data_IF_272485674214
#
_entry.id   IF_272485674214
#
_cell.length_a   1.000
_cell.length_b   1.000
_cell.length_c   1.000
_cell.angle_alpha   90.00
_cell.angle_beta   90.00
_cell.angle_gamma   90.00
#
_symmetry.space_group_name_H-M   'P 1'
#
loop_
_entity.id
_entity.type
_entity.pdbx_description
1 polymer ?
#
# COMPACT_ATOMS: atom_id res chain seq x y z
N UNK A 1 -7.95 -12.45 -14.81
CA UNK A 1 -7.90 -11.45 -13.28
C UNK A 1 -6.98 -12.03 -12.51
N UNK A 2 -6.33 -10.96 -11.56
CA UNK A 2 -6.05 -11.08 -10.35
C UNK A 2 -7.05 -12.30 -9.52
N UNK A 3 -6.48 -12.98 -8.51
CA UNK A 3 -8.06 -13.48 -7.49
C UNK A 3 -7.06 -12.68 -6.14
N UNK A 4 -8.11 -12.61 -5.58
CA UNK A 4 -7.75 -11.96 -4.54
C UNK A 4 -7.42 -13.09 -3.53
N UNK A 5 -6.43 -12.71 -2.78
CA UNK A 5 -6.28 -13.32 -1.24
C UNK A 5 -6.83 -12.64 -0.15
N UNK A 6 -7.69 -13.72 0.65
CA UNK A 6 -7.76 -13.35 2.15
C UNK A 6 -7.09 -13.57 2.79
N UNK A 7 -6.71 -13.04 4.07
CA UNK A 7 -6.21 -13.27 4.81
C UNK A 7 -6.56 -12.93 6.29
N UNK A 8 -6.89 -13.39 7.35
CA UNK A 8 -7.38 -13.02 8.70
C UNK A 8 -6.63 -13.68 10.02
N UNK A 9 -5.94 -12.67 10.55
CA UNK A 9 -4.82 -12.65 11.94
C UNK A 9 -6.08 -12.06 12.39
N UNK A 10 -6.38 -12.85 13.46
CA UNK A 10 -7.27 -12.42 14.83
C UNK A 10 -8.33 -11.55 14.52
N UNK A 11 -8.69 -10.05 14.47
CA UNK A 11 -9.81 -9.64 14.12
C UNK A 11 -9.37 -8.67 13.15
N UNK A 12 -8.53 -8.97 12.27
CA UNK A 12 -8.20 -7.99 11.32
C UNK A 12 -8.32 -9.01 9.67
N UNK A 13 -9.19 -8.42 9.01
CA UNK A 13 -9.11 -8.83 7.56
C UNK A 13 -8.69 -8.35 6.73
N UNK A 14 -8.07 -9.06 5.81
CA UNK A 14 -7.11 -7.84 5.01
C UNK A 14 -8.05 -9.41 3.18
N UNK A 15 -8.15 -8.09 2.26
CA UNK A 15 -8.22 -8.62 1.35
C UNK A 15 -7.08 -7.85 -0.39
N UNK A 16 -6.53 -9.14 -0.77
CA UNK A 16 -5.22 -7.76 -1.53
C UNK A 16 -5.48 -9.03 -3.10
N UNK A 17 -5.07 -8.01 -3.73
CA UNK A 17 -4.64 -8.15 -5.43
C UNK A 17 -3.87 -8.15 -5.76
N UNK A 18 -3.03 -8.49 -6.33
CA UNK A 18 -1.57 -7.90 -7.25
C UNK A 18 -1.24 -8.20 -8.58
N UNK A 19 -0.58 -7.68 -8.97
CA UNK A 19 -0.20 -7.51 -10.60
C UNK A 19 1.20 -7.18 -10.64
N UNK A 20 1.71 -7.24 -12.19
CA UNK A 20 3.16 -7.06 -11.95
C UNK A 20 3.37 -6.10 -13.14
N UNK A 21 3.52 -5.14 -13.63
CA UNK A 21 3.42 -3.68 -14.53
C UNK A 21 4.27 -4.02 -15.34
N UNK A 22 3.59 -4.53 -16.67
CA UNK A 22 4.92 -4.38 -17.83
C UNK A 22 5.74 -3.60 -18.21
N UNK A 23 7.02 -3.48 -18.73
CA UNK A 23 7.96 -4.45 -18.57
C UNK A 23 9.02 -4.14 -17.02
N UNK A 24 8.32 -3.77 -16.22
CA UNK A 24 9.20 -3.62 -14.39
C UNK A 24 9.05 -4.80 -14.01
N UNK A 25 10.31 -4.45 -12.97
CA UNK A 25 10.50 -5.68 -11.85
C UNK A 25 10.16 -5.65 -10.84
N UNK A 26 9.22 -4.88 -10.33
CA UNK A 26 8.30 -4.33 -9.13
C UNK A 26 6.91 -5.37 -9.42
N UNK A 27 6.07 -5.53 -7.85
CA UNK A 27 5.25 -5.79 -8.09
C UNK A 27 4.00 -4.78 -7.59
N UNK A 28 2.88 -4.77 -7.92
CA UNK A 28 2.09 -3.91 -7.26
C UNK A 28 0.75 -4.92 -6.26
N UNK A 29 0.76 -4.41 -5.30
CA UNK A 29 -0.34 -5.05 -4.60
C UNK A 29 -1.21 -3.65 -4.38
N UNK A 30 -2.95 -4.02 -4.05
CA UNK A 30 -4.11 -3.48 -4.10
C UNK A 30 -4.57 -4.46 -2.60
N UNK A 31 -4.74 -3.77 -1.48
CA UNK A 31 -4.95 -4.25 0.01
C UNK A 31 -6.30 -3.30 0.27
N UNK A 32 -8.10 -3.80 0.93
CA UNK A 32 -8.06 -3.39 1.70
C UNK A 32 -8.19 -4.59 3.23
N UNK A 33 -8.22 -3.08 4.18
CA UNK A 33 -7.71 -3.94 5.45
C UNK A 33 -8.66 -3.23 6.53
N UNK A 34 -8.60 -3.54 7.61
CA UNK A 34 -9.97 -3.09 8.63
C UNK A 34 -8.65 -2.43 9.47
N UNK A 35 -7.51 -2.15 9.40
CA UNK A 35 -6.36 -1.64 9.50
C UNK A 35 -6.90 -0.07 9.79
N UNK A 36 -6.43 0.42 11.19
CA UNK A 36 -6.28 2.09 10.54
C UNK A 36 -4.66 2.67 10.30
N UNK A 37 -4.76 4.04 10.06
CA UNK A 37 -3.44 4.86 9.88
C UNK A 37 -2.56 4.73 11.59
N UNK A 38 -3.37 4.59 12.55
CA UNK A 38 -2.86 4.86 13.94
C UNK A 38 -2.55 3.30 13.98
N UNK A 39 -3.02 2.14 13.72
CA UNK A 39 -2.72 1.21 14.22
C UNK A 39 -1.51 0.43 13.13
N UNK A 40 -0.89 0.81 12.18
CA UNK A 40 0.18 1.01 10.66
C UNK A 40 1.26 1.26 11.94
N UNK A 41 1.30 2.50 12.26
CA UNK A 41 2.06 3.11 12.98
C UNK A 41 2.78 2.49 14.16
N UNK A 42 2.10 1.87 15.21
CA UNK A 42 2.08 0.74 16.04
C UNK A 42 2.96 -0.83 15.87
N UNK A 43 2.61 -1.47 14.66
CA UNK A 43 2.80 -2.27 13.95
C UNK A 43 4.94 -2.55 13.68
N UNK A 44 5.30 -3.74 14.75
CA UNK A 44 6.53 -3.60 14.82
C UNK A 44 7.20 -4.16 13.91
N UNK A 45 8.30 -3.31 13.19
CA UNK A 45 8.86 -3.63 12.14
C UNK A 45 8.11 -2.56 10.92
N UNK A 46 7.30 -1.72 11.06
CA UNK A 46 6.88 -0.78 10.20
C UNK A 46 8.01 0.74 10.29
N UNK A 47 7.84 1.50 9.38
CA UNK A 47 9.25 2.04 9.87
C UNK A 47 9.27 3.76 8.64
N UNK A 48 9.66 4.55 8.87
CA UNK A 48 9.90 5.65 7.39
C UNK A 48 8.43 6.50 7.79
N UNK A 49 7.86 6.85 8.53
CA UNK A 49 6.15 6.68 8.27
C UNK A 49 6.03 8.62 7.78
N UNK A 50 5.60 8.76 6.70
CA UNK A 50 5.47 9.98 6.06
C UNK A 50 3.70 10.24 6.11
N UNK A 51 3.09 11.30 6.28
CA UNK A 51 1.79 11.77 6.56
C UNK A 51 1.36 12.15 4.96
N UNK A 52 0.54 11.80 4.50
CA UNK A 52 -0.08 12.16 2.82
C UNK A 52 -1.33 12.81 2.85
N UNK A 53 -1.83 13.29 1.45
CA UNK A 53 -3.22 13.27 1.11
C UNK A 53 -2.79 12.54 -0.06
N UNK A 54 -3.82 11.93 -0.31
CA UNK A 54 -4.45 11.35 -1.94
C UNK A 54 -5.89 11.31 -2.20
N UNK A 55 -6.32 11.68 -3.25
CA UNK A 55 -7.42 11.92 -3.47
C UNK A 55 -7.98 12.88 -2.23
N UNK A 56 -8.08 13.59 -1.20
CA UNK A 56 -8.54 14.35 -0.31
C UNK A 56 -8.87 13.35 0.76
N UNK A 57 -7.80 12.49 1.05
CA UNK A 57 -7.86 11.37 1.94
C UNK A 57 -7.04 11.83 2.64
N UNK A 58 -6.82 11.66 3.66
CA UNK A 58 -5.26 10.89 4.69
C UNK A 58 -5.02 9.79 4.56
N UNK A 59 -3.69 9.79 3.86
CA UNK A 59 -2.89 8.61 3.38
C UNK A 59 -1.29 8.73 4.56
N UNK A 60 -0.73 7.50 4.80
CA UNK A 60 0.17 7.02 5.32
C UNK A 60 1.03 6.34 4.66
N UNK A 61 2.30 6.69 4.49
CA UNK A 61 3.43 6.26 3.37
C UNK A 61 4.18 5.14 5.00
N UNK A 62 5.03 4.56 5.17
CA UNK A 62 6.03 4.12 5.12
C UNK A 62 6.60 2.20 4.62
N UNK A 63 7.34 1.91 5.15
CA UNK A 63 8.65 0.30 4.35
C UNK A 63 7.87 -0.80 5.73
N UNK A 64 7.31 -1.69 5.10
CA UNK A 64 7.21 -2.81 5.76
C UNK A 64 8.25 -3.92 5.98
N UNK A 65 8.60 -4.07 7.87
CA UNK A 65 9.16 -5.17 8.12
C UNK A 65 10.93 -4.11 7.38
N UNK A 66 12.02 -5.05 7.43
CA UNK A 66 12.98 -4.79 7.66
C UNK A 66 13.53 -4.13 5.91
N UNK A 67 12.90 -4.21 4.84
CA UNK A 67 13.58 -3.76 3.58
C UNK A 67 13.31 -2.35 2.81
N UNK A 68 14.01 -1.80 2.64
CA UNK A 68 13.74 -0.26 2.47
C UNK A 68 13.00 -0.18 1.05
N UNK A 69 13.44 -1.46 0.26
CA UNK A 69 12.81 -1.96 -0.68
C UNK A 69 11.43 -2.11 -1.21
N UNK A 70 10.68 -2.28 0.17
CA UNK A 70 9.12 -2.17 0.05
C UNK A 70 8.68 -1.34 0.61
N UNK A 71 7.66 -0.66 0.30
CA UNK A 71 7.24 0.14 0.85
C UNK A 71 5.18 0.28 0.51
N UNK A 72 4.42 0.46 1.49
CA UNK A 72 2.67 0.81 1.47
C UNK A 72 2.47 2.48 1.33
N UNK A 73 1.90 2.52 0.99
CA UNK A 73 0.31 4.25 1.02
C UNK A 73 -0.54 3.61 1.35
N UNK A 74 -1.03 3.51 2.46
CA UNK A 74 -2.22 3.30 3.07
C UNK A 74 -3.44 4.48 3.41
N UNK A 75 -4.70 4.52 2.59
CA UNK A 75 -5.20 5.32 2.60
C UNK A 75 -6.52 5.19 3.28
N UNK A 76 -7.14 5.95 4.03
CA UNK A 76 -7.87 6.06 5.08
C UNK A 76 -9.19 6.24 4.67
N UNK A 77 -9.78 5.07 5.13
CA UNK A 77 -11.44 4.59 4.65
C UNK A 77 -12.50 4.40 5.56
N UNK A 78 -13.67 4.77 5.64
CA UNK A 78 -14.29 4.59 6.89
C UNK A 78 -14.62 3.34 7.58
N UNK A 79 -14.01 2.10 6.73
CA UNK A 79 -14.15 0.87 7.28
C UNK A 79 -12.50 0.37 7.75
N UNK A 80 -11.27 1.22 7.53
CA UNK A 80 -10.28 1.14 7.59
C UNK A 80 -9.51 1.71 6.63
N UNK A 81 -8.24 0.81 5.69
CA UNK A 81 -7.30 1.31 4.62
C UNK A 81 -7.65 0.54 3.56
N UNK A 82 -7.41 1.43 2.51
CA UNK A 82 -6.94 0.86 1.17
C UNK A 82 -5.27 1.06 0.76
N UNK A 83 -4.46 -0.06 1.04
CA UNK A 83 -3.00 0.32 0.38
C UNK A 83 -2.70 -0.38 -0.82
N UNK A 84 -1.69 0.12 -1.27
CA UNK A 84 -0.85 0.46 -1.99
C UNK A 84 0.35 -0.26 -1.81
N UNK A 85 0.96 -2.02 -1.85
CA UNK A 85 2.35 -2.13 -1.34
C UNK A 85 3.27 -2.49 -3.03
N UNK A 86 4.13 -1.80 -3.07
CA UNK A 86 5.21 -2.29 -3.60
C UNK A 86 6.27 -2.88 -3.06
N UNK A 87 6.07 -4.30 -3.84
CA UNK A 87 7.30 -5.16 -3.93
C UNK A 87 8.57 -4.87 -4.60
N UNK A 88 9.50 -4.86 -4.63
CA UNK A 88 10.78 -4.76 -5.12
C UNK A 88 12.18 -4.68 -5.15
N UNK A 89 13.44 -5.23 -5.78
CA UNK A 89 14.92 -5.00 -5.06
C UNK A 89 15.56 -3.91 -5.73
N UNK A 90 14.81 -3.02 -5.31
CA UNK A 90 14.76 -1.52 -5.53
C UNK A 90 14.97 -0.87 -7.11
N UNK A 91 13.87 -2.09 -7.93
CA UNK A 91 14.01 -1.77 -8.97
C UNK A 91 12.32 -1.07 -9.41
N UNK A 92 12.29 0.43 -9.62
CA UNK A 92 10.85 0.93 -9.67
C UNK A 92 10.50 1.29 -10.98
N UNK A 93 11.17 1.29 -12.09
CA UNK A 93 11.82 1.68 -13.22
C UNK A 93 9.93 1.62 -14.03
N UNK A 94 9.21 2.82 -14.05
CA UNK A 94 10.06 4.32 -14.53
C UNK A 94 10.48 5.38 -13.42
N UNK A 95 10.14 4.63 -12.20
CA UNK A 95 9.66 5.96 -10.86
C UNK A 95 10.98 6.15 -10.47
N UNK A 96 12.02 6.69 -10.03
CA UNK A 96 13.08 7.37 -9.10
C UNK A 96 13.12 6.33 -8.17
N UNK A 97 12.17 6.33 -7.27
CA UNK A 97 12.03 5.59 -5.96
C UNK A 97 10.49 4.53 -5.41
N UNK A 98 10.29 3.75 -4.37
CA UNK A 98 9.37 3.16 -4.43
C UNK A 98 8.31 4.62 -3.62
N UNK A 99 8.30 5.54 -3.17
CA UNK A 99 7.41 5.85 -2.67
C UNK A 99 6.35 6.67 -4.15
N UNK A 100 7.52 6.83 -5.02
CA UNK A 100 7.19 8.09 -6.52
C UNK A 100 6.09 6.80 -7.32
N UNK A 101 6.68 5.18 -7.01
CA UNK A 101 5.69 3.85 -7.66
C UNK A 101 4.70 4.07 -6.62
N UNK A 102 4.33 3.78 -5.39
CA UNK A 102 3.83 3.66 -4.83
C UNK A 102 2.10 4.82 -5.44
N UNK A 103 2.80 6.07 -4.86
CA UNK A 103 1.62 7.39 -4.93
C UNK A 103 1.36 7.54 -6.35
N UNK A 104 2.03 7.06 -7.26
CA UNK A 104 1.29 7.05 -8.82
C UNK A 104 0.28 6.28 -8.73
N UNK A 105 0.26 4.43 -8.07
CA UNK A 105 -0.63 3.87 -8.20
C UNK A 105 -1.86 4.34 -7.50
N UNK A 106 -1.59 4.58 -6.05
CA UNK A 106 -2.62 5.38 -5.33
C UNK A 106 -3.21 6.47 -5.34
N UNK A 107 -2.38 7.71 -6.31
CA UNK A 107 -3.35 8.48 -7.01
C UNK A 107 -3.83 8.26 -7.85
N UNK A 108 -3.77 6.52 -8.73
CA UNK A 108 -4.54 6.50 -9.77
C UNK A 108 -5.54 5.63 -9.90
N UNK A 109 -5.79 4.69 -8.59
CA UNK A 109 -7.03 3.95 -7.93
C UNK A 109 -7.87 4.68 -6.87
N UNK A 110 -7.26 5.37 -5.98
CA UNK A 110 -8.21 6.06 -4.70
C UNK A 110 -9.82 6.73 -5.17
N UNK A 111 -9.65 7.09 -6.68
CA UNK A 111 -11.06 7.14 -7.12
C UNK A 111 -12.12 5.66 -7.29
N UNK A 112 -11.41 4.90 -7.15
CA UNK A 112 -12.20 3.77 -6.78
C UNK A 112 -12.30 2.40 -5.18
N UNK A 113 -11.94 3.58 -4.34
CA UNK A 113 -11.95 3.06 -3.44
C UNK A 113 -13.18 3.76 -2.56
N UNK A 114 -14.07 2.95 -2.01
CA UNK A 114 -14.70 3.54 -1.11
C UNK A 114 -14.45 4.57 0.00
N UNK A 115 -15.22 5.37 0.02
CA UNK A 115 -14.71 6.52 1.04
C UNK A 115 -15.33 5.77 2.56
#
# INVERSE_FOLDING_TARGET
MPRPNRRTDGDIEDVSCAFRPQPTEYRVGIEASNYTLDMDRKIDGHWGFQDLTIGGRKALFFHPGQRASDCVIDIEAVTGVYGILITGDNKYGPYPDCMAAARHYAEAFVQYFPA
#
